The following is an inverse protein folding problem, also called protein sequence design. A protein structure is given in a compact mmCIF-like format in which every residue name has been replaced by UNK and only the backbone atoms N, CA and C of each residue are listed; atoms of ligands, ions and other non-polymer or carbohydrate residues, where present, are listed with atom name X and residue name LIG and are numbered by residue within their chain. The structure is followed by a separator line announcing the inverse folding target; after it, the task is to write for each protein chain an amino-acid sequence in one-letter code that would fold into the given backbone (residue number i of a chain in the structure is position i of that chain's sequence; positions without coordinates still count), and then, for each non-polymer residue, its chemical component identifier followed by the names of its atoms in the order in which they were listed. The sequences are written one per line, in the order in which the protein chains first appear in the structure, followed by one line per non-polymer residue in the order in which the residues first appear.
data_IF_309862496065
#
_entry.id   IF_309862496065
#
_cell.length_a   1.000
_cell.length_b   1.000
_cell.length_c   1.000
_cell.angle_alpha   90.00
_cell.angle_beta   90.00
_cell.angle_gamma   90.00
#
_symmetry.space_group_name_H-M   'P 1'
#
loop_
_entity.id
_entity.type
_entity.pdbx_description
1 polymer ?
#
# COMPACT_ATOMS: atom_id res chain seq x y z
N UNK A 1 -8.78 55.87 -7.98
CA UNK A 1 -8.91 54.95 -8.80
C UNK A 1 -7.91 54.15 -8.55
N UNK A 2 -8.91 52.81 -7.14
CA UNK A 2 -7.85 51.93 -6.70
C UNK A 2 -8.26 50.48 -7.51
N UNK A 3 -7.01 50.59 -8.00
CA UNK A 3 -7.02 49.31 -8.79
C UNK A 3 -6.89 48.39 -7.42
N UNK A 4 -7.37 47.66 -6.98
CA UNK A 4 -7.65 46.49 -6.15
C UNK A 4 -7.37 45.32 -6.96
N UNK A 5 -6.47 45.42 -7.34
CA UNK A 5 -5.45 43.92 -7.67
C UNK A 5 -5.27 43.12 -6.60
N UNK A 6 -6.44 42.97 -5.83
CA UNK A 6 -6.37 41.78 -4.46
C UNK A 6 -6.25 40.79 -5.32
N UNK A 7 -4.97 40.39 -5.84
CA UNK A 7 -4.98 38.87 -5.83
C UNK A 7 -4.84 37.86 -5.20
N UNK A 8 -6.31 37.07 -4.85
CA UNK A 8 -6.45 36.39 -4.35
C UNK A 8 -5.14 35.02 -3.90
N UNK A 9 -4.53 35.77 -2.73
CA UNK A 9 -3.13 34.48 -2.90
C UNK A 9 -3.90 33.63 -1.81
N UNK A 10 -5.29 33.24 -2.12
CA UNK A 10 -5.91 31.79 -1.34
C UNK A 10 -5.58 30.73 -1.93
N UNK A 11 -4.86 30.67 -3.15
CA UNK A 11 -3.50 29.63 -3.13
C UNK A 11 -3.40 28.89 -2.08
N UNK A 12 -4.36 28.78 -0.78
CA UNK A 12 -3.69 27.81 0.22
C UNK A 12 -2.43 27.00 -0.26
N UNK A 13 -0.90 27.45 0.00
CA UNK A 13 0.18 26.80 0.37
C UNK A 13 -0.07 25.25 0.98
N UNK A 14 -0.68 24.54 0.53
CA UNK A 14 -0.99 22.72 1.55
C UNK A 14 0.23 22.97 2.04
N UNK A 15 0.30 22.77 3.12
CA UNK A 15 1.87 22.62 4.12
C UNK A 15 2.20 21.54 3.57
N UNK A 16 3.55 21.06 3.24
CA UNK A 16 4.25 20.30 2.47
C UNK A 16 4.68 19.70 4.14
N UNK A 17 3.77 18.29 3.87
CA UNK A 17 4.13 17.46 5.03
C UNK A 17 5.44 16.49 4.84
N UNK A 18 6.16 15.52 5.84
CA UNK A 18 6.98 15.29 5.63
C UNK A 18 6.95 14.02 6.60
N UNK A 19 6.80 12.71 6.25
CA UNK A 19 6.82 11.19 6.80
C UNK A 19 8.19 10.31 6.45
N UNK A 20 8.37 9.72 7.87
CA UNK A 20 9.36 8.90 7.49
C UNK A 20 9.15 6.85 7.72
N UNK A 21 9.38 6.40 6.83
CA UNK A 21 9.38 5.00 7.23
C UNK A 21 10.35 4.15 7.48
N UNK A 22 10.84 3.69 8.49
CA UNK A 22 12.11 2.88 8.94
C UNK A 22 12.60 1.59 8.19
N UNK A 23 13.33 1.49 7.58
CA UNK A 23 13.86 0.22 6.84
C UNK A 23 14.99 -0.70 7.56
N UNK A 24 14.82 -1.73 7.97
CA UNK A 24 15.77 -2.67 8.71
C UNK A 24 16.72 -3.12 7.65
N UNK A 25 16.71 -3.00 6.19
CA UNK A 25 17.97 -3.56 5.51
C UNK A 25 17.75 -2.69 4.12
N UNK A 26 18.74 -2.81 3.59
CA UNK A 26 18.72 -2.29 2.45
C UNK A 26 18.12 -3.57 1.19
N UNK A 27 17.50 -4.76 1.55
CA UNK A 27 16.90 -5.71 1.27
C UNK A 27 15.75 -5.71 1.15
N UNK A 28 14.66 -4.91 2.06
CA UNK A 28 13.98 -4.80 2.19
C UNK A 28 13.45 -3.31 1.15
N UNK A 29 14.37 -2.16 1.47
CA UNK A 29 14.19 -1.45 0.79
C UNK A 29 13.78 -1.84 -0.97
N UNK A 30 14.96 -2.66 -1.72
CA UNK A 30 14.31 -3.24 -3.26
C UNK A 30 13.70 -4.31 -3.21
N UNK A 31 13.41 -4.63 -2.59
CA UNK A 31 11.63 -5.81 -2.58
C UNK A 31 10.60 -4.53 -2.33
N UNK A 32 10.46 -3.52 -1.55
CA UNK A 32 9.04 -2.68 -1.51
C UNK A 32 9.53 -2.01 -2.63
N UNK A 33 10.29 -1.43 -3.36
CA UNK A 33 11.00 -0.31 -4.79
C UNK A 33 10.74 -1.14 -6.14
N UNK A 34 10.67 -2.80 -5.83
CA UNK A 34 10.89 -3.28 -7.16
C UNK A 34 11.76 -2.92 -8.09
N UNK A 35 11.25 -3.66 -9.38
CA UNK A 35 12.42 -3.73 -10.69
C UNK A 35 12.70 -2.44 -11.22
N UNK A 36 13.46 -1.75 -11.30
CA UNK A 36 13.95 0.11 -11.31
C UNK A 36 12.64 0.84 -10.75
N UNK A 37 12.21 0.92 -9.35
CA UNK A 37 11.69 1.21 -8.80
C UNK A 37 10.30 1.44 -9.01
N UNK A 38 9.64 0.32 -10.00
CA UNK A 38 8.21 0.23 -10.28
C UNK A 38 7.42 0.07 -9.17
N UNK A 39 7.06 -0.33 -8.57
CA UNK A 39 6.67 -0.26 -6.81
C UNK A 39 6.73 1.16 -6.29
N UNK A 40 7.34 1.71 -6.19
CA UNK A 40 7.48 3.19 -5.67
C UNK A 40 6.78 4.38 -6.35
N UNK A 41 6.85 4.01 -7.98
CA UNK A 41 5.65 5.09 -8.70
C UNK A 41 4.07 4.79 -8.96
N UNK A 42 4.33 3.18 -8.56
CA UNK A 42 2.95 3.17 -8.40
C UNK A 42 2.63 3.47 -7.17
N UNK A 43 3.19 3.51 -6.00
CA UNK A 43 2.41 3.78 -4.53
C UNK A 43 2.65 5.71 -4.79
N UNK A 44 3.74 6.25 -5.03
CA UNK A 44 3.36 7.54 -5.76
C UNK A 44 2.12 8.28 -6.41
N UNK A 45 1.84 7.57 -7.49
CA UNK A 45 0.55 7.46 -8.30
C UNK A 45 -0.78 7.50 -7.90
N UNK A 46 -0.88 6.65 -6.87
CA UNK A 46 -1.72 6.16 -6.04
C UNK A 46 -2.38 6.96 -4.75
N UNK A 47 -0.95 7.56 -4.26
CA UNK A 47 -1.61 8.30 -2.75
C UNK A 47 -0.87 9.80 -2.88
N UNK A 48 -0.35 10.27 -4.10
CA UNK A 48 -0.33 11.57 -4.65
C UNK A 48 1.12 12.28 -3.81
N UNK A 49 2.08 11.36 -2.89
CA UNK A 49 2.66 11.72 -2.52
C UNK A 49 4.34 11.28 -2.99
N UNK A 50 5.15 11.81 -2.79
CA UNK A 50 6.41 12.06 -3.39
C UNK A 50 7.01 10.72 -2.52
N UNK A 51 7.82 9.63 -2.81
CA UNK A 51 8.77 9.01 -2.22
C UNK A 51 10.09 8.38 -2.87
N UNK A 52 10.65 9.14 -1.33
CA UNK A 52 12.36 8.96 -1.87
C UNK A 52 13.17 8.25 -0.66
N UNK A 53 14.09 7.16 -1.01
CA UNK A 53 15.11 6.56 -0.09
C UNK A 53 15.75 7.49 0.23
N UNK A 54 16.08 7.72 1.74
CA UNK A 54 16.79 8.73 2.10
C UNK A 54 17.77 7.60 3.68
N UNK A 55 19.14 7.43 2.70
CA UNK A 55 20.10 6.28 3.90
C UNK A 55 19.23 5.05 4.31
N UNK A 56 18.90 4.73 5.54
CA UNK A 56 18.17 3.96 6.17
C UNK A 56 16.38 3.88 6.66
N UNK A 57 15.92 5.42 5.47
CA UNK A 57 14.78 5.19 5.63
C UNK A 57 14.29 5.23 4.74
N UNK A 58 13.16 5.52 4.15
CA UNK A 58 11.76 5.88 3.56
C UNK A 58 11.26 7.65 3.61
N UNK A 59 11.55 8.67 2.66
CA UNK A 59 10.74 9.51 3.17
C UNK A 59 9.97 10.03 2.23
N UNK A 60 8.46 10.23 3.02
CA UNK A 60 7.63 10.44 2.23
C UNK A 60 7.25 12.04 2.20
N UNK A 61 6.77 12.83 1.39
CA UNK A 61 6.35 13.94 0.93
C UNK A 61 5.29 14.55 0.29
N UNK A 62 4.47 15.19 0.65
CA UNK A 62 3.23 15.62 -0.02
C UNK A 62 2.36 16.30 1.46
N UNK A 63 0.72 16.43 0.70
CA UNK A 63 -0.07 17.12 1.56
C UNK A 63 -0.23 16.27 2.96
N UNK A 64 -0.72 16.41 4.24
CA UNK A 64 -1.02 15.76 5.28
C UNK A 64 -1.58 14.74 4.92
N UNK A 65 -2.62 14.62 4.23
CA UNK A 65 -3.27 13.32 3.87
C UNK A 65 -2.63 12.63 2.99
N UNK A 66 -1.80 13.02 1.77
CA UNK A 66 -0.97 11.93 0.80
C UNK A 66 -0.19 11.57 1.35
N UNK A 67 0.70 12.35 2.54
CA UNK A 67 1.94 11.66 3.17
C UNK A 67 1.21 10.86 4.19
N UNK A 68 0.08 11.10 4.85
CA UNK A 68 -0.23 9.96 5.83
C UNK A 68 -0.56 8.37 5.50
N UNK A 69 -1.41 9.05 4.33
CA UNK A 69 -1.88 7.81 3.39
C UNK A 69 -0.47 6.52 3.07
N UNK A 70 0.72 7.64 2.24
CA UNK A 70 1.55 7.20 1.21
C UNK A 70 2.29 6.37 3.22
N UNK A 71 2.51 7.26 3.82
CA UNK A 71 2.82 6.38 5.00
C UNK A 71 2.47 5.18 5.84
N UNK A 72 1.13 5.30 5.45
CA UNK A 72 0.24 3.95 6.06
C UNK A 72 0.37 2.82 5.13
N UNK A 73 0.59 2.67 3.88
CA UNK A 73 0.68 2.16 2.59
C UNK A 73 2.17 1.23 3.15
N UNK A 74 3.33 2.03 3.07
CA UNK A 74 4.62 2.05 2.74
C UNK A 74 4.69 0.84 4.13
N UNK A 75 4.57 1.22 5.37
CA UNK A 75 4.72 0.65 6.60
C UNK A 75 4.15 -0.84 6.20
N UNK A 76 2.88 -1.40 6.23
CA UNK A 76 2.20 -2.27 5.78
C UNK A 76 3.04 -2.91 4.85
N UNK A 77 3.40 -2.47 3.52
CA UNK A 77 4.29 -3.24 2.26
C UNK A 77 5.14 -3.77 2.96
N UNK A 78 5.94 -2.81 3.95
CA UNK A 78 7.31 -3.35 4.56
C UNK A 78 6.60 -4.71 5.48
N UNK A 79 5.68 -5.00 6.27
CA UNK A 79 5.58 -6.31 7.05
C UNK A 79 5.67 -7.29 5.76
N UNK A 80 5.19 -6.92 5.15
CA UNK A 80 4.98 -8.17 3.93
C UNK A 80 5.57 -8.62 2.90
N UNK A 81 6.95 -7.56 2.98
CA UNK A 81 8.28 -7.92 2.51
C UNK A 81 8.84 -8.70 3.58
N UNK A 82 9.00 -8.32 5.21
CA UNK A 82 9.69 -8.85 6.21
C UNK A 82 8.90 -10.42 6.36
N UNK A 83 7.71 -10.66 6.04
CA UNK A 83 6.97 -11.88 6.02
C UNK A 83 7.18 -12.72 4.95
N UNK A 84 8.85 -12.15 3.89
CA UNK A 84 8.99 -12.99 2.65
C UNK A 84 7.63 -12.91 1.49
N UNK A 85 6.97 -11.95 1.55
CA UNK A 85 6.12 -11.74 0.17
C UNK A 85 6.12 -10.93 -0.66
N UNK A 86 5.75 -11.51 -2.16
CA UNK A 86 6.21 -10.04 -2.78
C UNK A 86 5.38 -8.99 -3.19
N UNK A 87 5.70 -8.00 -3.22
CA UNK A 87 4.91 -6.84 -3.46
C UNK A 87 4.72 -6.14 -4.77
N UNK A 88 3.80 -6.24 -5.72
CA UNK A 88 3.48 -6.43 -6.91
C UNK A 88 2.64 -5.08 -6.94
N UNK A 89 2.39 -4.76 -8.34
CA UNK A 89 1.43 -3.58 -8.56
C UNK A 89 0.21 -3.72 -8.37
N UNK A 90 -0.99 -4.97 -8.09
CA UNK A 90 -1.89 -5.19 -7.90
C UNK A 90 -1.86 -5.18 -6.55
N UNK A 91 -1.20 -5.85 -5.84
CA UNK A 91 -1.27 -5.89 -4.22
C UNK A 91 -1.12 -4.15 -3.73
N UNK A 92 -0.10 -3.16 -4.15
CA UNK A 92 -0.18 -1.86 -4.18
C UNK A 92 -1.53 -1.25 -4.01
N UNK A 93 -1.95 -1.36 -5.16
CA UNK A 93 -3.24 -0.57 -5.56
C UNK A 93 -4.63 -1.27 -4.22
N UNK A 94 -4.50 -2.42 -4.66
CA UNK A 94 -5.37 -2.90 -2.83
C UNK A 94 -4.90 -2.71 -1.84
N UNK A 95 -3.91 -2.56 -1.65
CA UNK A 95 -3.53 -1.96 -0.01
C UNK A 95 -3.69 -0.13 0.53
N UNK A 96 -3.45 0.63 -1.10
CA UNK A 96 -4.06 1.93 -1.24
C UNK A 96 -5.35 2.02 -0.92
N UNK A 97 -6.39 1.06 -2.02
CA UNK A 97 -7.45 1.43 -1.47
C UNK A 97 -8.30 0.86 -0.26
N UNK A 98 -7.39 -0.23 0.74
CA UNK A 98 -7.98 -0.65 1.68
C UNK A 98 -7.85 0.78 3.00
N UNK A 99 -6.48 1.23 2.73
CA UNK A 99 -5.90 2.16 3.38
C UNK A 99 -6.72 3.20 3.17
N UNK A 100 -7.47 3.98 1.87
CA UNK A 100 -8.54 5.14 1.89
C UNK A 100 -9.74 4.52 2.51
N UNK A 101 -10.48 3.32 2.37
CA UNK A 101 -11.38 2.86 3.25
C UNK A 101 -10.97 2.80 4.84
N UNK A 102 -9.96 3.53 5.28
CA UNK A 102 -9.83 3.03 7.08
C UNK A 102 -9.33 1.41 7.49
N UNK A 103 -9.18 0.61 6.27
CA UNK A 103 -9.06 -0.64 6.33
C UNK A 103 -7.61 -1.06 6.57
N UNK A 104 -6.45 -0.26 6.93
CA UNK A 104 -4.93 -0.29 6.59
C UNK A 104 -4.76 -1.75 7.40
N UNK A 105 -5.23 -1.95 8.39
CA UNK A 105 -4.95 -3.26 9.11
C UNK A 105 -5.23 -4.96 8.47
N UNK A 106 -6.11 -4.77 7.73
CA UNK A 106 -6.57 -5.83 6.37
C UNK A 106 -5.49 -5.66 5.41
N UNK A 107 -4.78 -5.25 5.14
CA UNK A 107 -3.41 -5.45 4.87
C UNK A 107 -2.47 -6.41 4.68
N UNK A 108 -2.30 -6.49 6.22
CA UNK A 108 -1.44 -7.35 6.78
C UNK A 108 -2.37 -8.75 6.92
N UNK A 109 -2.97 -9.47 7.52
CA UNK A 109 -4.42 -9.70 8.04
C UNK A 109 -4.45 -10.95 7.10
N UNK A 110 -4.59 -10.77 5.68
CA UNK A 110 -4.82 -11.23 4.31
C UNK A 110 -3.49 -11.99 4.04
N UNK A 111 -2.83 -11.89 4.23
CA UNK A 111 -0.68 -12.75 4.26
C UNK A 111 -0.78 -13.58 5.39
N UNK A 112 -1.66 -13.88 6.48
CA UNK A 112 -1.43 -14.98 7.78
C UNK A 112 -2.43 -16.39 7.18
N UNK A 113 -2.87 -15.62 6.11
CA UNK A 113 -4.36 -17.59 6.08
C UNK A 113 -3.78 -18.37 4.43
N UNK A 114 -2.90 -19.48 4.88
CA UNK A 114 -2.94 -20.10 4.21
C UNK A 114 -3.85 -21.41 3.28
N UNK A 115 -4.36 -20.40 2.23
CA UNK A 115 -5.58 -21.26 1.74
C UNK A 115 -5.02 -22.90 1.04
N UNK A 116 -4.00 -23.42 0.48
CA UNK A 116 -3.68 -24.45 -0.02
C UNK A 116 -1.96 -24.71 -0.21
N UNK A 117 -1.23 -25.39 -0.54
CA UNK A 117 0.40 -25.41 -1.05
C UNK A 117 0.08 -26.27 -2.33
N UNK A 118 0.55 -25.71 -3.47
CA UNK A 118 1.33 -26.78 -4.91
C UNK A 118 1.78 -27.52 -4.66
N UNK A 119 1.84 -28.62 -5.90
CA UNK A 119 2.89 -29.65 -5.41
C UNK A 119 4.06 -29.80 -5.33
N UNK A 120 4.68 -28.01 -5.25
CA UNK A 120 6.01 -27.40 -5.07
C UNK A 120 6.11 -27.33 -3.95
N UNK A 121 5.56 -27.13 -3.24
CA UNK A 121 5.54 -26.66 -1.59
C UNK A 121 5.09 -25.22 -1.57
N UNK A 122 4.90 -24.48 -2.03
CA UNK A 122 4.36 -23.29 -2.82
C UNK A 122 3.25 -22.98 -1.72
N UNK A 123 3.33 -21.89 -0.87
CA UNK A 123 1.84 -21.19 -0.28
C UNK A 123 1.08 -20.94 -0.88
N UNK A 124 -0.40 -20.93 -0.91
CA UNK A 124 -0.92 -20.33 -1.88
C UNK A 124 -2.50 -19.60 -0.89
N UNK A 125 -2.58 -17.96 -0.84
CA UNK A 125 -3.08 -17.07 0.02
C UNK A 125 -3.81 -16.49 -0.81
N UNK A 126 -5.11 -16.06 0.17
CA UNK A 126 -5.81 -15.14 -0.71
C UNK A 126 -5.15 -13.48 -0.74
N UNK A 127 -5.11 -12.76 -1.99
CA UNK A 127 -4.80 -11.95 -2.35
C UNK A 127 -6.00 -10.41 -1.83
N UNK A 128 -7.21 -10.77 -2.11
CA UNK A 128 -8.58 -10.32 -1.72
C UNK A 128 -8.94 -10.41 -0.23
N UNK A 129 -9.77 -9.84 0.16
CA UNK A 129 -10.91 -10.08 0.95
C UNK A 129 -12.13 -10.66 0.34
N UNK A 130 -12.22 -10.11 -0.85
CA UNK A 130 -13.75 -11.29 -1.96
C UNK A 130 -12.50 -12.45 -1.68
N UNK A 131 -11.93 -12.86 -2.51
CA UNK A 131 -11.43 -14.08 -1.97
C UNK A 131 -11.42 -15.11 -0.98
N UNK A 132 -10.80 -14.38 0.26
CA UNK A 132 -11.56 -14.64 1.55
C UNK A 132 -12.58 -14.98 1.97
N UNK A 133 -13.13 -14.20 1.67
CA UNK A 133 -14.95 -14.54 2.18
C UNK A 133 -15.20 -16.16 1.01
N UNK A 134 -15.06 -16.26 0.03
CA UNK A 134 -15.20 -16.84 -0.74
C UNK A 134 -14.53 -18.22 -0.47
N UNK A 135 -13.21 -18.47 0.06
CA UNK A 135 -13.18 -19.51 0.20
C UNK A 135 -13.11 -20.12 1.89
N UNK A 136 -13.51 -18.81 2.46
CA UNK A 136 -14.56 -19.82 3.99
C UNK A 136 -15.99 -20.16 3.58
N UNK A 137 -16.27 -19.34 3.00
CA UNK A 137 -17.56 -19.84 2.32
C UNK A 137 -17.40 -21.49 1.43
N UNK A 138 -16.62 -21.92 0.70
CA UNK A 138 -16.04 -23.01 0.39
C UNK A 138 -15.94 -23.86 1.92
N UNK A 139 -15.04 -23.47 2.39
CA UNK A 139 -15.25 -24.43 4.17
C UNK A 139 -16.38 -25.12 4.33
N UNK A 140 -17.22 -24.05 4.84
CA UNK A 140 -18.11 -23.67 5.66
C UNK A 140 -19.81 -24.89 5.09
N UNK A 141 -19.69 -24.44 3.48
CA UNK A 141 -20.94 -25.26 2.94
C UNK A 141 -20.56 -25.90 1.82
N UNK A 142 -21.02 -26.92 1.49
CA UNK A 142 -21.11 -27.98 0.45
C UNK A 142 -21.31 -27.70 -0.95
N UNK A 143 -22.05 -26.45 -0.96
CA UNK A 143 -22.32 -25.84 -2.38
C UNK A 143 -22.00 -24.13 -2.57
N UNK A 144 -21.22 -23.86 -3.30
CA UNK A 144 -21.45 -22.33 -2.94
C UNK A 144 -21.21 -21.85 -4.73
N UNK A 145 -22.22 -20.82 -4.73
CA UNK A 145 -22.04 -20.10 -5.88
C UNK A 145 -21.46 -18.98 -5.72
N UNK A 146 -20.37 -18.82 -7.07
CA UNK A 146 -20.01 -17.47 -7.28
C UNK A 146 -20.35 -16.64 -8.35
N UNK A 147 -20.53 -15.44 -8.24
CA UNK A 147 -21.64 -14.19 -9.35
C UNK A 147 -19.90 -13.37 -9.47
N UNK A 148 -19.81 -13.12 -11.01
CA UNK A 148 -18.88 -12.40 -11.34
C UNK A 148 -19.33 -11.48 -11.93
#
# INVERSE_FOLDING_TARGET
MDNNNEMNLSEATEALCTAESVVESMDEMIKLFGVFDENLKVISAETGARIIAAGDCIRIEGSAEAAELAKTVVDKLLITVRRGENVDRSRIRYAVDLAKEGNADLITELESDVVAFTAKGRRIKCKTLGQKKYVNALKRNTVVFGVG
#
